data_IF_748547949110
#
_entry.id   IF_748547949110
#
_cell.length_a   1.000
_cell.length_b   1.000
_cell.length_c   1.000
_cell.angle_alpha   90.00
_cell.angle_beta   90.00
_cell.angle_gamma   90.00
#
_symmetry.space_group_name_H-M   'P 1'
#
loop_
_entity.id
_entity.type
_entity.pdbx_description
1 polymer ?
#
# COMPACT_ATOMS: atom_id res chain seq x y z
N UNK A 1 -4.16 -73.08 -52.39
CA UNK A 1 -4.17 -72.14 -51.38
C UNK A 1 -4.83 -70.81 -51.80
N UNK A 2 -6.19 -70.84 -51.72
CA UNK A 2 -7.42 -70.59 -51.21
C UNK A 2 -7.23 -69.76 -49.74
N UNK A 3 -7.99 -69.11 -49.89
CA UNK A 3 -8.24 -68.15 -48.67
C UNK A 3 -9.33 -68.88 -47.32
N UNK A 4 -9.56 -68.51 -46.18
CA UNK A 4 -10.10 -67.23 -45.97
C UNK A 4 -9.49 -65.86 -44.29
N UNK A 5 -10.27 -65.41 -44.21
CA UNK A 5 -11.19 -64.72 -44.22
C UNK A 5 -11.28 -63.37 -44.07
N UNK A 6 -12.33 -62.62 -44.54
CA UNK A 6 -12.81 -60.96 -43.75
C UNK A 6 -14.39 -61.59 -42.78
N UNK A 7 -14.53 -61.04 -41.78
CA UNK A 7 -15.53 -61.12 -41.21
C UNK A 7 -16.12 -59.04 -40.96
N UNK A 8 -16.98 -58.68 -41.26
CA UNK A 8 -17.30 -57.35 -40.95
C UNK A 8 -18.41 -57.51 -40.11
N UNK A 9 -18.33 -56.41 -38.90
CA UNK A 9 -19.46 -56.37 -37.92
C UNK A 9 -19.52 -54.89 -37.64
N UNK A 10 -20.08 -53.88 -38.02
CA UNK A 10 -20.57 -52.63 -37.07
C UNK A 10 -21.31 -53.21 -35.66
N UNK A 11 -20.61 -52.16 -34.92
CA UNK A 11 -21.64 -51.94 -33.93
C UNK A 11 -21.15 -50.68 -33.57
N UNK A 12 -22.08 -49.91 -33.41
CA UNK A 12 -22.38 -48.78 -32.64
C UNK A 12 -22.16 -48.91 -30.84
N UNK A 13 -21.62 -47.84 -30.26
CA UNK A 13 -21.49 -48.14 -29.29
C UNK A 13 -20.91 -46.77 -28.58
N UNK A 14 -21.83 -45.38 -28.59
CA UNK A 14 -21.40 -45.02 -26.89
C UNK A 14 -20.92 -44.12 -26.44
N UNK A 15 -20.64 -42.62 -26.40
CA UNK A 15 -20.22 -42.11 -25.67
C UNK A 15 -19.12 -42.74 -24.25
N UNK A 16 -18.20 -42.39 -24.12
CA UNK A 16 -17.56 -41.55 -22.67
C UNK A 16 -16.48 -41.05 -23.04
N UNK A 17 -16.67 -39.65 -23.08
CA UNK A 17 -15.41 -38.71 -22.95
C UNK A 17 -14.60 -38.72 -21.84
N UNK A 18 -13.82 -39.75 -21.36
CA UNK A 18 -12.88 -39.66 -20.07
C UNK A 18 -12.18 -38.85 -20.65
N UNK A 19 -11.70 -37.85 -20.54
CA UNK A 19 -10.70 -36.78 -21.02
C UNK A 19 -9.16 -37.36 -20.45
N UNK A 20 -8.61 -37.46 -21.31
CA UNK A 20 -7.10 -37.94 -21.11
C UNK A 20 -6.37 -36.74 -19.94
N UNK A 21 -5.80 -37.35 -18.65
CA UNK A 21 -5.47 -36.93 -17.84
C UNK A 21 -3.69 -36.26 -18.36
N UNK A 22 -3.39 -35.43 -18.45
CA UNK A 22 -2.44 -34.55 -19.11
C UNK A 22 -2.22 -33.55 -20.08
N UNK A 23 -3.37 -33.14 -20.41
CA UNK A 23 -3.44 -32.19 -21.76
C UNK A 23 -3.93 -30.79 -20.44
N UNK A 24 -2.84 -30.14 -20.62
CA UNK A 24 -3.02 -28.60 -19.71
C UNK A 24 -3.53 -27.87 -21.44
N UNK A 25 -5.31 -27.78 -21.38
CA UNK A 25 -5.66 -26.98 -21.87
C UNK A 25 -5.20 -25.82 -21.72
N UNK A 26 -4.43 -24.94 -22.26
CA UNK A 26 -4.15 -23.51 -22.38
C UNK A 26 -5.20 -22.99 -22.96
N UNK A 27 -6.32 -22.31 -22.09
CA UNK A 27 -7.33 -22.03 -21.82
C UNK A 27 -6.31 -20.43 -21.83
N UNK A 28 -6.34 -19.45 -22.61
CA UNK A 28 -5.64 -18.07 -22.49
C UNK A 28 -6.82 -17.07 -21.97
N UNK A 29 -6.53 -17.40 -20.79
CA UNK A 29 -7.69 -16.41 -19.67
C UNK A 29 -7.55 -15.33 -20.48
N UNK A 30 -8.90 -14.79 -20.51
CA UNK A 30 -8.92 -13.60 -21.14
C UNK A 30 -9.60 -12.73 -20.35
N UNK A 31 -8.63 -11.75 -19.94
CA UNK A 31 -8.45 -11.03 -19.05
C UNK A 31 -9.31 -9.63 -19.30
N UNK A 32 -9.55 -9.65 -20.35
CA UNK A 32 -10.33 -8.25 -20.64
C UNK A 32 -11.84 -7.99 -19.61
N UNK A 33 -12.39 -7.13 -19.75
CA UNK A 33 -13.41 -6.46 -18.81
C UNK A 33 -14.78 -6.40 -19.76
N UNK A 34 -16.02 -6.78 -19.35
CA UNK A 34 -16.50 -6.85 -20.29
C UNK A 34 -17.08 -5.27 -20.74
N UNK A 35 -17.85 -4.69 -21.68
CA UNK A 35 -18.42 -3.74 -21.72
C UNK A 35 -19.34 -2.66 -20.99
N UNK A 36 -19.29 -1.55 -20.76
CA UNK A 36 -20.05 -1.23 -20.46
C UNK A 36 -21.48 -1.17 -20.56
N UNK A 37 -21.81 -1.37 -21.59
CA UNK A 37 -23.51 -1.81 -21.95
C UNK A 37 -23.82 -2.90 -21.44
N UNK A 38 -22.80 -4.10 -21.02
CA UNK A 38 -23.39 -5.31 -20.47
C UNK A 38 -23.70 -5.46 -19.25
N UNK A 39 -22.95 -4.64 -18.18
CA UNK A 39 -22.77 -4.15 -16.50
C UNK A 39 -24.41 -3.19 -16.51
N UNK A 40 -24.62 -2.37 -18.17
CA UNK A 40 -25.85 -1.90 -17.68
C UNK A 40 -27.33 -2.68 -18.23
N UNK A 41 -26.84 -3.87 -18.62
CA UNK A 41 -27.80 -4.99 -19.04
C UNK A 41 -28.58 -5.71 -17.57
N UNK A 42 -27.34 -6.45 -17.42
CA UNK A 42 -27.20 -6.51 -15.85
C UNK A 42 -27.77 -6.11 -14.97
N UNK A 43 -27.81 -4.49 -14.37
CA UNK A 43 -28.01 -3.18 -13.58
C UNK A 43 -29.93 -3.12 -13.93
N UNK A 44 -29.86 -3.34 -15.31
CA UNK A 44 -31.90 -3.31 -15.24
C UNK A 44 -32.39 -4.17 -15.08
N UNK A 45 -32.05 -5.12 -15.75
CA UNK A 45 -32.84 -6.30 -15.17
C UNK A 45 -33.26 -6.47 -13.69
N UNK A 46 -34.51 -6.50 -14.08
CA UNK A 46 -35.88 -6.28 -12.80
C UNK A 46 -35.81 -7.59 -11.76
N UNK A 47 -35.48 -7.51 -10.87
CA UNK A 47 -35.35 -8.09 -9.75
C UNK A 47 -36.55 -8.13 -9.08
N UNK A 48 -37.16 -9.49 -8.42
CA UNK A 48 -37.77 -9.19 -7.30
C UNK A 48 -37.45 -8.90 -6.18
N UNK A 49 -38.27 -8.11 -5.35
CA UNK A 49 -37.35 -8.23 -4.15
C UNK A 49 -37.52 -9.25 -2.99
N UNK A 50 -36.26 -9.36 -2.55
CA UNK A 50 -36.22 -10.33 -1.52
C UNK A 50 -37.22 -10.34 -0.25
N UNK A 51 -37.89 -11.47 0.37
CA UNK A 51 -39.08 -10.98 1.61
C UNK A 51 -38.31 -12.02 2.65
N UNK A 52 -37.96 -11.39 3.85
CA UNK A 52 -37.22 -11.74 4.73
C UNK A 52 -37.98 -12.64 6.08
N UNK A 53 -39.66 -12.19 6.08
CA UNK A 53 -40.14 -12.77 7.00
C UNK A 53 -41.55 -13.23 6.04
N UNK A 54 -41.84 -13.90 4.79
CA UNK A 54 -42.69 -14.35 4.21
C UNK A 54 -43.90 -14.64 5.10
N UNK A 55 -45.38 -14.15 4.81
CA UNK A 55 -46.42 -14.24 5.31
C UNK A 55 -46.55 -15.95 6.01
N UNK A 56 -46.91 -16.68 5.20
CA UNK A 56 -46.09 -18.15 5.14
C UNK A 56 -45.64 -18.74 7.22
N UNK A 57 -44.54 -18.23 7.06
CA UNK A 57 -43.24 -18.11 7.69
C UNK A 57 -44.23 -17.71 9.54
N UNK A 58 -45.28 -16.57 9.55
CA UNK A 58 -45.39 -16.26 11.14
C UNK A 58 -46.58 -17.40 11.08
N UNK A 59 -46.76 -18.30 10.21
CA UNK A 59 -47.98 -19.37 11.00
C UNK A 59 -47.43 -20.61 11.82
N UNK A 60 -45.90 -20.89 11.36
CA UNK A 60 -45.47 -22.08 11.85
C UNK A 60 -44.41 -21.86 13.16
N UNK A 61 -44.41 -20.58 13.61
CA UNK A 61 -43.42 -20.59 14.85
C UNK A 61 -41.89 -20.57 14.79
N UNK A 62 -41.54 -20.36 13.48
CA UNK A 62 -40.19 -20.56 13.41
C UNK A 62 -39.67 -19.31 14.00
N UNK A 63 -38.54 -19.18 14.96
CA UNK A 63 -37.75 -18.41 15.54
C UNK A 63 -37.43 -17.19 14.71
N UNK A 64 -37.10 -15.67 14.38
CA UNK A 64 -36.99 -15.08 12.97
C UNK A 64 -35.62 -15.32 12.91
N UNK A 65 -35.18 -15.54 11.66
CA UNK A 65 -33.73 -15.70 10.72
C UNK A 65 -33.03 -14.62 11.34
N UNK A 66 -31.79 -15.22 12.10
CA UNK A 66 -30.47 -14.46 12.10
C UNK A 66 -30.20 -13.52 10.66
N UNK A 67 -29.06 -12.61 11.04
CA UNK A 67 -29.19 -11.52 9.93
C UNK A 67 -28.17 -12.28 9.47
N UNK A 68 -27.08 -13.14 9.65
CA UNK A 68 -26.12 -13.98 8.60
C UNK A 68 -27.13 -14.67 7.98
N UNK A 69 -28.46 -15.56 8.93
CA UNK A 69 -29.27 -16.38 7.32
C UNK A 69 -29.81 -15.71 6.36
N UNK A 70 -30.30 -13.91 7.15
CA UNK A 70 -31.34 -13.42 6.15
C UNK A 70 -29.92 -12.74 5.38
N UNK A 71 -29.16 -12.93 5.68
CA UNK A 71 -27.97 -12.19 4.22
C UNK A 71 -27.43 -13.03 3.26
N UNK A 72 -27.08 -14.66 3.92
CA UNK A 72 -27.35 -16.22 3.15
C UNK A 72 -28.03 -16.10 2.12
N UNK A 73 -29.60 -16.42 2.39
CA UNK A 73 -30.75 -16.41 1.39
C UNK A 73 -31.23 -15.16 0.66
N UNK A 74 -30.68 -14.09 1.33
CA UNK A 74 -30.64 -12.91 0.00
C UNK A 74 -29.92 -13.26 -1.25
N UNK A 75 -28.84 -13.61 -1.01
CA UNK A 75 -27.82 -13.90 -2.11
C UNK A 75 -27.99 -15.21 -2.60
N UNK A 76 -28.95 -16.06 -2.18
CA UNK A 76 -28.97 -16.95 -3.15
C UNK A 76 -30.47 -16.84 -3.82
N UNK A 77 -31.33 -16.13 -3.42
CA UNK A 77 -32.56 -16.03 -4.01
C UNK A 77 -32.71 -14.89 -4.95
N UNK A 78 -31.56 -13.79 -4.85
CA UNK A 78 -31.18 -13.70 -6.47
C UNK A 78 -30.28 -14.25 -7.32
N UNK A 79 -29.24 -14.89 -6.78
CA UNK A 79 -28.69 -15.47 -7.75
C UNK A 79 -29.36 -16.76 -8.47
N UNK A 80 -30.42 -17.33 -8.00
CA UNK A 80 -32.00 -18.13 -8.35
C UNK A 80 -32.53 -17.11 -9.59
N UNK A 81 -32.30 -15.95 -9.63
CA UNK A 81 -33.34 -15.03 -10.78
C UNK A 81 -32.12 -14.39 -11.64
N UNK A 82 -30.63 -14.96 -11.66
CA UNK A 82 -29.75 -14.58 -12.36
C UNK A 82 -28.95 -15.77 -13.05
N UNK A 83 -29.67 -17.16 -13.11
CA UNK A 83 -28.89 -18.12 -13.91
C UNK A 83 -28.77 -17.89 -14.77
N UNK A 84 -29.58 -17.21 -16.07
CA UNK A 84 -29.53 -17.51 -17.28
C UNK A 84 -28.69 -16.42 -17.69
N UNK A 85 -27.82 -15.65 -16.78
CA UNK A 85 -26.99 -14.07 -16.91
C UNK A 85 -25.36 -15.13 -17.39
N UNK A 86 -25.14 -14.57 -18.20
CA UNK A 86 -23.62 -14.41 -18.40
C UNK A 86 -22.80 -13.88 -16.74
N UNK A 87 -21.46 -14.57 -16.56
CA UNK A 87 -20.65 -13.53 -15.89
C UNK A 87 -20.17 -12.32 -16.23
N UNK A 88 -20.10 -11.14 -15.57
CA UNK A 88 -20.01 -9.72 -16.09
C UNK A 88 -18.38 -9.44 -15.59
N UNK A 89 -17.62 -9.20 -16.14
CA UNK A 89 -16.03 -9.13 -15.61
C UNK A 89 -16.36 -7.49 -15.71
N UNK A 90 -15.94 -6.96 -14.45
CA UNK A 90 -15.42 -5.36 -14.01
C UNK A 90 -14.35 -4.91 -13.98
N UNK A 91 -14.05 -3.79 -14.07
CA UNK A 91 -12.83 -3.34 -13.02
C UNK A 91 -12.93 -3.22 -11.40
N UNK A 92 -11.97 -3.49 -10.36
CA UNK A 92 -11.87 -3.00 -9.48
C UNK A 92 -12.09 -1.61 -9.70
N UNK A 93 -11.49 -0.44 -10.27
CA UNK A 93 -11.76 1.13 -10.34
C UNK A 93 -12.98 1.37 -10.33
N UNK A 94 -13.66 0.83 -11.44
CA UNK A 94 -15.27 0.92 -11.70
C UNK A 94 -16.09 0.37 -10.10
N UNK A 95 -15.95 -0.58 -9.62
CA UNK A 95 -16.53 -0.91 -8.79
C UNK A 95 -16.12 -0.03 -7.27
N UNK A 96 -14.79 0.70 -7.26
CA UNK A 96 -14.79 1.18 -5.99
C UNK A 96 -15.66 2.83 -5.84
N UNK A 97 -15.31 3.06 -7.46
CA UNK A 97 -16.34 4.56 -7.85
C UNK A 97 -17.75 4.73 -7.60
N UNK A 98 -18.53 3.47 -7.62
CA UNK A 98 -20.45 2.83 -7.36
C UNK A 98 -20.36 3.66 -5.55
N UNK A 99 -21.22 4.47 -5.49
CA UNK A 99 -21.67 4.98 -4.48
C UNK A 99 -23.39 4.85 -4.67
N UNK A 100 -23.83 4.70 -3.65
CA UNK A 100 -25.31 4.29 -3.46
C UNK A 100 -26.22 3.24 -3.70
N UNK A 101 -27.30 4.45 -4.48
CA UNK A 101 -28.24 3.15 -5.66
C UNK A 101 -27.68 2.03 -6.66
N UNK A 102 -26.63 2.69 -6.92
CA UNK A 102 -25.91 2.20 -7.89
C UNK A 102 -25.41 0.40 -7.08
N UNK A 103 -24.51 0.98 -6.20
CA UNK A 103 -23.64 0.07 -5.31
C UNK A 103 -24.25 -0.89 -5.13
N UNK A 104 -25.83 -0.82 -3.77
CA UNK A 104 -27.23 -1.62 -3.82
C UNK A 104 -27.69 -2.54 -5.10
N UNK A 105 -27.67 -1.92 -6.07
CA UNK A 105 -28.13 -2.51 -7.14
C UNK A 105 -27.09 -3.74 -7.70
N UNK A 106 -25.68 -3.75 -7.34
CA UNK A 106 -24.88 -4.43 -7.93
C UNK A 106 -24.84 -5.28 -6.79
N UNK A 107 -24.67 -5.34 -5.98
CA UNK A 107 -24.75 -6.17 -4.61
C UNK A 107 -26.03 -7.13 -4.68
N UNK A 108 -26.77 -7.05 -5.15
CA UNK A 108 -28.23 -7.93 -5.34
C UNK A 108 -27.68 -8.67 -6.55
N UNK A 109 -26.76 -8.61 -7.33
CA UNK A 109 -26.11 -9.20 -8.67
C UNK A 109 -24.45 -9.82 -8.49
N UNK A 110 -24.19 -9.66 -7.20
CA UNK A 110 -22.91 -10.07 -6.97
C UNK A 110 -22.61 -11.44 -7.66
N UNK A 111 -23.25 -12.01 -7.42
CA UNK A 111 -22.93 -13.74 -7.83
C UNK A 111 -22.49 -14.00 -9.27
N UNK A 112 -22.75 -12.85 -9.74
CA UNK A 112 -22.62 -12.68 -11.68
C UNK A 112 -21.54 -11.56 -11.67
N UNK A 113 -20.80 -11.07 -10.64
CA UNK A 113 -19.94 -10.02 -11.05
C UNK A 113 -18.33 -10.69 -10.57
N UNK A 114 -17.58 -10.15 -11.57
CA UNK A 114 -16.34 -10.50 -11.08
C UNK A 114 -15.27 -8.95 -11.57
N UNK A 115 -14.56 -8.85 -10.13
CA UNK A 115 -13.71 -7.90 -10.48
C UNK A 115 -12.58 -8.21 -11.03
N UNK A 116 -12.05 -7.28 -11.87
CA UNK A 116 -10.34 -7.73 -12.52
C UNK A 116 -9.57 -6.92 -11.46
N UNK A 117 -8.37 -7.57 -10.59
CA UNK A 117 -6.87 -7.25 -10.09
C UNK A 117 -6.58 -6.13 -11.24
N UNK A 118 -6.37 -4.65 -10.61
CA UNK A 118 -5.55 -3.95 -11.27
C UNK A 118 -4.33 -4.10 -12.40
N UNK A 119 -3.36 -4.46 -11.63
CA UNK A 119 -2.03 -5.12 -11.79
C UNK A 119 -1.50 -6.48 -12.56
N UNK A 120 -2.69 -7.38 -12.07
CA UNK A 120 -2.55 -8.83 -12.58
C UNK A 120 -3.94 -9.23 -13.56
N UNK A 121 -3.32 -10.88 -14.18
CA UNK A 121 -4.88 -11.42 -15.04
C UNK A 121 -5.36 -12.19 -14.25
N UNK A 122 -5.70 -11.39 -12.86
CA UNK A 122 -6.47 -12.10 -11.68
C UNK A 122 -7.64 -11.59 -11.62
N UNK A 123 -9.05 -12.56 -11.35
CA UNK A 123 -10.44 -11.74 -10.63
C UNK A 123 -10.88 -12.27 -9.36
N UNK A 124 -11.41 -10.97 -8.89
CA UNK A 124 -12.21 -11.33 -7.44
C UNK A 124 -13.61 -11.68 -7.64
N UNK A 125 -14.09 -12.55 -6.64
CA UNK A 125 -15.83 -12.96 -6.92
C UNK A 125 -16.19 -12.28 -5.61
N UNK A 126 -17.41 -11.34 -6.13
CA UNK A 126 -18.43 -10.73 -5.29
C UNK A 126 -19.32 -12.22 -4.92
N UNK A 127 -19.57 -12.28 -3.21
CA UNK A 127 -20.13 -12.66 -2.84
C UNK A 127 -21.56 -11.57 -1.66
N UNK A 128 -22.40 -11.22 -2.34
CA UNK A 128 -23.12 -10.17 -1.49
C UNK A 128 -21.96 -8.88 -1.50
N UNK A 129 -22.00 -8.43 -0.30
CA UNK A 129 -21.10 -7.11 0.16
C UNK A 129 -20.15 -7.86 0.41
N UNK A 130 -19.80 -8.66 0.49
CA UNK A 130 -18.19 -8.96 0.73
C UNK A 130 -17.39 -9.91 -0.51
N UNK A 131 -16.17 -9.10 -0.83
CA UNK A 131 -15.12 -9.62 -2.33
C UNK A 131 -14.64 -10.82 -1.29
N UNK A 132 -14.47 -12.05 -1.88
CA UNK A 132 -13.94 -13.35 -1.73
C UNK A 132 -12.16 -12.96 -1.85
N UNK A 133 -11.55 -13.26 -1.20
CA UNK A 133 -9.73 -13.70 -0.84
C UNK A 133 -8.75 -13.01 -0.35
N UNK A 134 -7.75 -12.74 -0.39
CA UNK A 134 -6.40 -11.92 -0.60
C UNK A 134 -5.95 -12.01 -1.14
N UNK A 135 -4.88 -10.37 -1.51
CA UNK A 135 -4.36 -9.90 -2.99
C UNK A 135 -3.53 -8.78 -2.26
N UNK A 136 -2.21 -9.21 -3.05
CA UNK A 136 -1.00 -8.46 -3.18
C UNK A 136 -1.35 -7.18 -4.11
N UNK A 137 -1.12 -5.61 -4.12
CA UNK A 137 -1.06 -5.19 -5.31
C UNK A 137 -0.13 -3.67 -4.71
N UNK A 138 0.91 -2.73 -5.31
CA UNK A 138 1.11 -1.52 -5.02
C UNK A 138 0.36 -0.79 -3.97
N UNK A 139 1.06 -0.26 -3.00
CA UNK A 139 0.53 0.57 -2.33
C UNK A 139 -0.63 2.11 -2.68
N UNK A 140 0.79 2.65 -3.59
CA UNK A 140 -0.14 3.88 -4.44
C UNK A 140 -1.42 3.58 -5.17
N UNK A 141 -1.36 2.25 -5.86
CA UNK A 141 -2.88 1.56 -6.21
C UNK A 141 -3.95 1.74 -4.87
N UNK A 142 -3.18 1.10 -4.02
CA UNK A 142 -4.00 0.88 -2.47
C UNK A 142 -5.18 1.82 -2.34
N UNK A 143 -3.92 3.06 -2.02
CA UNK A 143 -4.43 4.85 -1.84
C UNK A 143 -5.45 5.12 -2.94
N UNK A 144 -5.24 5.17 -3.89
CA UNK A 144 -6.31 5.41 -4.93
C UNK A 144 -7.58 4.80 -4.88
N UNK A 145 -7.41 3.59 -5.24
CA UNK A 145 -8.71 2.80 -4.92
C UNK A 145 -9.69 3.19 -3.30
N UNK A 146 -8.80 3.25 -2.14
CA UNK A 146 -9.23 3.72 -1.05
C UNK A 146 -9.89 5.60 -1.18
N UNK A 147 -8.97 5.86 -1.80
CA UNK A 147 -9.13 7.43 -2.65
C UNK A 147 -10.55 7.58 -3.03
N UNK A 148 -10.83 7.01 -3.77
CA UNK A 148 -12.05 6.68 -4.93
C UNK A 148 -12.88 5.98 -3.83
N UNK A 149 -12.90 5.01 -3.29
CA UNK A 149 -13.82 4.67 -1.98
C UNK A 149 -14.74 5.13 -1.24
N UNK A 150 -13.53 6.21 -0.46
CA UNK A 150 -14.34 7.19 0.60
C UNK A 150 -14.63 8.49 -0.39
N UNK A 151 -14.68 8.76 -1.58
CA UNK A 151 -15.35 9.81 -2.13
C UNK A 151 -16.13 10.05 -2.23
N UNK A 152 -16.73 8.52 -3.03
CA UNK A 152 -17.81 8.03 -3.72
C UNK A 152 -18.97 6.96 -1.92
N UNK A 153 -18.37 7.60 -1.10
CA UNK A 153 -19.10 6.65 0.00
C UNK A 153 -19.26 5.16 0.01
N UNK A 154 -18.58 4.43 -1.03
CA UNK A 154 -18.43 3.19 -0.52
C UNK A 154 -17.82 2.11 0.56
N UNK A 155 -18.40 2.02 1.34
CA UNK A 155 -17.59 1.46 2.28
C UNK A 155 -17.48 0.44 2.52
N UNK A 156 -18.08 -0.49 1.37
CA UNK A 156 -17.51 -2.21 0.63
C UNK A 156 -16.15 -1.98 0.27
N UNK A 157 -16.12 -1.26 -0.51
CA UNK A 157 -14.74 -1.52 -1.04
C UNK A 157 -13.36 -0.58 -0.31
N UNK A 158 -14.34 0.50 1.08
CA UNK A 158 -13.26 0.87 1.96
C UNK A 158 -12.96 -0.33 2.81
N UNK A 159 -13.96 -1.38 3.24
CA UNK A 159 -13.76 -2.53 4.13
C UNK A 159 -12.61 -3.81 3.47
N UNK A 160 -13.18 -4.04 2.00
CA UNK A 160 -12.30 -4.33 1.38
C UNK A 160 -10.68 -4.36 1.59
N UNK A 161 -10.53 -3.26 0.90
CA UNK A 161 -9.19 -2.64 1.06
C UNK A 161 -8.31 -2.72 2.56
N UNK A 162 -9.28 -2.65 3.34
CA UNK A 162 -8.89 -2.51 5.02
C UNK A 162 -8.49 -3.99 5.33
N UNK A 163 -9.12 -4.79 5.02
CA UNK A 163 -8.96 -6.55 5.09
C UNK A 163 -8.77 -7.44 4.49
N UNK A 164 -8.66 -6.83 3.06
CA UNK A 164 -8.08 -8.19 1.98
C UNK A 164 -6.67 -8.11 1.16
N UNK A 165 -6.80 -6.14 1.45
CA UNK A 165 -5.68 -5.74 0.34
C UNK A 165 -4.14 -6.16 1.22
N UNK A 166 -3.05 -6.38 1.02
CA UNK A 166 -2.08 -6.68 1.64
C UNK A 166 -1.06 -5.31 0.44
N UNK A 167 -0.26 -4.18 1.09
CA UNK A 167 0.64 -4.02 0.39
C UNK A 167 1.46 -4.97 -0.55
N UNK A 168 2.27 -4.74 -1.68
CA UNK A 168 3.46 -5.81 -2.10
C UNK A 168 4.45 -4.61 -1.52
N UNK A 169 5.58 -5.49 -1.31
CA UNK A 169 7.23 -5.18 -0.72
C UNK A 169 7.79 -4.11 -1.33
N UNK A 170 7.83 -3.20 -0.90
CA UNK A 170 8.73 -2.03 -1.07
C UNK A 170 10.00 -2.32 -0.70
N UNK A 171 11.16 -1.23 -1.38
CA UNK A 171 12.34 -1.20 -1.27
C UNK A 171 12.60 0.09 -0.44
N UNK A 172 13.71 0.45 0.53
CA UNK A 172 13.95 0.69 1.49
C UNK A 172 14.23 2.43 0.45
N UNK A 173 14.55 2.48 -0.45
CA UNK A 173 14.52 3.93 -1.70
C UNK A 173 13.49 4.35 -1.97
N UNK A 174 12.32 3.33 -2.18
CA UNK A 174 11.07 3.17 -2.26
C UNK A 174 10.26 4.20 -1.28
N UNK A 175 10.25 3.60 -0.01
CA UNK A 175 10.19 4.29 1.32
C UNK A 175 10.91 5.48 2.07
N UNK A 176 11.88 5.72 1.47
CA UNK A 176 12.30 7.20 1.45
C UNK A 176 11.73 8.32 0.40
N UNK A 177 11.79 7.69 -0.75
CA UNK A 177 10.95 8.68 -1.57
C UNK A 177 9.59 8.87 -1.45
N UNK A 178 8.99 8.15 -1.21
CA UNK A 178 7.76 8.50 -0.32
C UNK A 178 7.34 9.52 0.77
N UNK A 179 8.58 9.51 1.14
CA UNK A 179 8.52 10.55 2.74
C UNK A 179 8.91 12.24 1.28
N UNK A 180 8.89 11.89 0.40
CA UNK A 180 9.07 13.59 -0.22
C UNK A 180 7.28 14.07 -1.01
N UNK A 181 6.41 13.50 -0.74
CA UNK A 181 5.23 13.38 -1.30
C UNK A 181 4.47 13.96 -0.79
N UNK A 182 4.97 14.86 0.36
CA UNK A 182 3.41 15.74 1.73
C UNK A 182 2.21 16.54 0.52
N UNK A 183 2.45 16.47 -0.93
CA UNK A 183 0.99 17.13 -1.50
C UNK A 183 0.58 16.51 -2.28
N UNK A 184 0.41 14.97 -2.15
CA UNK A 184 0.54 14.26 -3.49
C UNK A 184 -1.49 13.65 -3.01
N UNK A 185 -1.31 13.26 -1.99
CA UNK A 185 -2.51 12.47 -1.35
C UNK A 185 -3.62 13.86 -0.11
N UNK A 186 -4.53 12.92 -0.35
CA UNK A 186 -5.42 14.08 0.60
C UNK A 186 -5.39 13.51 1.73
N UNK A 187 -5.16 14.34 2.73
CA UNK A 187 -5.24 14.39 4.20
C UNK A 187 -6.61 12.92 5.30
N UNK A 188 -7.43 13.79 4.90
CA UNK A 188 -8.69 13.00 5.08
C UNK A 188 -8.49 11.47 4.44
N UNK A 189 -7.73 10.83 3.73
CA UNK A 189 -7.85 9.70 2.98
C UNK A 189 -6.54 8.88 3.71
N UNK A 190 -5.58 9.41 4.17
CA UNK A 190 -4.74 8.70 5.38
C UNK A 190 -5.28 8.87 6.65
N UNK A 191 -6.19 9.55 7.10
CA UNK A 191 -6.66 10.11 8.54
C UNK A 191 -7.77 8.81 8.61
N UNK A 192 -8.45 8.60 7.60
CA UNK A 192 -9.46 7.48 7.53
C UNK A 192 -8.86 5.80 7.38
N UNK A 193 -7.55 5.87 7.18
CA UNK A 193 -6.82 4.69 7.40
C UNK A 193 -6.52 3.84 8.17
N UNK A 194 -6.23 4.73 9.31
CA UNK A 194 -5.50 5.08 10.39
C UNK A 194 -6.39 4.81 11.73
N UNK A 195 -6.49 3.47 12.17
CA UNK A 195 -7.58 3.21 13.29
C UNK A 195 -6.90 4.65 14.59
N UNK A 196 -8.43 4.68 15.07
CA UNK A 196 -8.32 5.94 15.90
C UNK A 196 -7.39 5.32 17.35
N UNK A 197 -7.10 4.00 17.88
CA UNK A 197 -5.95 3.91 18.80
C UNK A 197 -4.46 3.90 18.12
N UNK A 198 -4.32 3.74 17.28
CA UNK A 198 -3.12 4.53 16.23
C UNK A 198 -3.02 5.76 16.07
N UNK A 199 -4.02 6.14 16.22
CA UNK A 199 -4.06 8.18 15.59
C UNK A 199 -3.34 8.91 16.97
N UNK A 200 -4.06 8.00 18.26
CA UNK A 200 -3.28 8.52 19.37
C UNK A 200 -2.36 8.03 19.76
N UNK A 201 -1.63 7.15 19.66
CA UNK A 201 -0.25 6.42 19.97
C UNK A 201 0.55 7.15 19.42
N UNK A 202 0.63 7.72 18.14
CA UNK A 202 1.32 8.32 16.84
C UNK A 202 1.21 9.77 17.32
N UNK A 203 0.13 10.28 17.28
CA UNK A 203 -0.02 11.91 16.73
C UNK A 203 -0.82 12.40 18.42
N UNK A 204 -1.14 11.74 19.63
CA UNK A 204 -1.84 12.37 20.46
C UNK A 204 -3.11 12.22 20.27
N UNK A 205 -3.71 12.66 21.82
CA UNK A 205 -5.10 12.80 21.98
C UNK A 205 -5.55 13.41 21.28
N UNK A 206 -6.71 13.59 20.25
CA UNK A 206 -8.11 14.87 19.45
C UNK A 206 -6.54 16.02 18.55
N UNK A 207 -5.72 15.21 18.00
CA UNK A 207 -5.07 15.95 17.23
C UNK A 207 -5.70 15.25 15.60
N UNK A 208 -5.71 16.70 14.92
CA UNK A 208 -5.98 16.10 13.72
C UNK A 208 -4.64 15.71 12.96
N UNK A 209 -4.59 15.07 11.84
CA UNK A 209 -2.68 14.81 11.13
C UNK A 209 -2.70 16.30 10.36
N UNK A 210 -1.20 16.55 11.09
CA UNK A 210 -0.79 18.12 10.35
C UNK A 210 -0.38 17.77 9.20
N UNK A 211 -0.22 19.02 8.08
CA UNK A 211 -0.19 18.02 6.37
C UNK A 211 1.60 17.68 7.07
N UNK A 212 2.10 18.51 7.42
CA UNK A 212 3.78 18.21 7.48
C UNK A 212 3.92 16.72 8.31
N UNK A 213 3.31 15.89 8.77
CA UNK A 213 2.88 14.56 8.86
C UNK A 213 2.39 13.12 7.84
N UNK A 214 2.31 13.63 6.62
CA UNK A 214 1.25 13.06 5.72
C UNK A 214 2.31 12.44 5.49
N UNK A 215 3.48 12.63 5.30
CA UNK A 215 4.47 11.37 4.62
C UNK A 215 4.54 10.21 5.15
N UNK A 216 4.92 10.51 7.32
CA UNK A 216 5.04 9.37 7.81
C UNK A 216 4.16 8.50 7.81
N UNK A 217 2.59 9.37 8.09
CA UNK A 217 1.27 8.74 7.65
C UNK A 217 0.87 7.62 6.73
N UNK A 218 1.81 8.13 5.55
CA UNK A 218 1.56 7.52 4.44
C UNK A 218 2.27 5.69 4.64
N UNK A 219 3.36 5.97 5.29
CA UNK A 219 3.55 4.92 5.89
C UNK A 219 3.84 4.16 6.72
N UNK A 220 2.81 4.60 8.00
CA UNK A 220 2.34 3.91 8.69
C UNK A 220 1.20 2.97 8.33
N UNK A 221 0.51 3.99 7.57
CA UNK A 221 -0.80 2.93 6.91
C UNK A 221 -0.31 1.96 6.18
N UNK A 222 0.61 2.30 5.27
CA UNK A 222 1.34 0.88 4.54
C UNK A 222 2.02 -0.29 5.48
N UNK A 223 2.37 0.15 6.80
CA UNK A 223 2.34 -0.91 8.05
C UNK A 223 1.46 -1.57 8.25
N UNK A 224 0.12 -0.82 8.74
CA UNK A 224 -0.92 -1.42 8.95
C UNK A 224 -1.51 -1.90 8.35
N UNK A 225 -1.36 -1.77 6.85
CA UNK A 225 -2.34 -2.65 6.00
C UNK A 225 -1.66 -4.13 5.95
N UNK A 226 -0.23 -4.39 6.41
CA UNK A 226 0.69 -5.42 6.46
C UNK A 226 1.39 -5.73 5.03
N UNK A 227 1.66 -4.46 4.83
CA UNK A 227 3.23 -4.04 4.07
C UNK A 227 4.32 -4.40 4.79
N UNK A 228 5.28 -4.99 3.61
CA UNK A 228 7.13 -4.91 4.29
C UNK A 228 7.88 -4.26 3.10
N UNK A 229 8.75 -4.48 4.29
CA UNK A 229 10.40 -3.67 3.14
C UNK A 229 11.18 -4.80 2.93
N UNK A 230 11.29 -4.72 1.75
CA UNK A 230 12.79 -5.97 1.37
C UNK A 230 13.71 -5.42 2.37
N UNK A 231 14.44 -6.92 2.26
CA UNK A 231 15.73 -7.45 3.24
C UNK A 231 17.02 -6.74 3.00
N UNK A 232 17.14 -6.22 1.67
CA UNK A 232 17.92 -5.29 1.11
C UNK A 232 18.01 -4.03 1.39
N UNK A 233 19.07 -3.71 1.97
CA UNK A 233 19.46 -2.07 2.49
C UNK A 233 18.59 -1.46 3.62
N UNK A 234 17.80 -2.33 4.66
CA UNK A 234 17.39 -1.92 5.43
C UNK A 234 17.56 -1.03 6.68
N UNK A 235 19.53 -0.70 6.72
CA UNK A 235 20.07 0.03 7.09
C UNK A 235 19.33 1.65 6.70
N UNK A 236 19.29 2.27 7.67
CA UNK A 236 19.05 4.02 7.24
C UNK A 236 19.70 4.86 8.31
N UNK A 237 20.43 6.17 7.55
CA UNK A 237 21.32 6.79 8.38
C UNK A 237 20.52 8.84 8.42
N UNK A 238 20.12 9.03 9.60
CA UNK A 238 19.69 10.16 9.49
C UNK A 238 20.20 11.06 10.41
N UNK A 239 20.97 12.28 9.35
CA UNK A 239 22.05 12.98 10.04
C UNK A 239 21.28 14.33 9.92
N UNK A 240 21.46 14.26 11.66
CA UNK A 240 21.00 15.57 12.60
C UNK A 240 21.91 16.46 13.31
N UNK A 241 21.67 17.60 12.82
CA UNK A 241 22.73 18.65 13.84
C UNK A 241 21.92 18.98 15.40
N UNK A 242 23.35 18.90 15.91
CA UNK A 242 22.97 19.57 17.52
C UNK A 242 22.56 20.27 18.23
N UNK A 243 22.88 21.34 17.47
CA UNK A 243 22.01 22.57 17.35
C UNK A 243 20.79 23.33 16.25
N UNK A 244 19.77 23.54 16.24
CA UNK A 244 19.29 24.73 15.34
C UNK A 244 19.76 26.03 15.59
N UNK A 245 20.29 26.49 16.01
CA UNK A 245 20.90 27.93 16.36
C UNK A 245 22.15 28.01 15.09
N UNK A 246 22.12 29.21 14.58
CA UNK A 246 23.12 29.54 13.50
C UNK A 246 23.03 28.57 12.26
N UNK A 247 21.97 27.84 11.82
CA UNK A 247 21.92 27.15 10.76
C UNK A 247 21.92 28.12 9.59
N UNK A 248 22.41 28.03 8.28
CA UNK A 248 22.13 28.52 7.30
C UNK A 248 21.25 27.45 6.47
N UNK A 249 20.70 27.53 4.71
CA UNK A 249 20.46 26.48 4.01
C UNK A 249 18.40 26.31 4.80
N UNK A 250 18.08 25.40 3.87
CA UNK A 250 17.19 24.68 4.58
C UNK A 250 17.16 24.10 6.02
N UNK A 251 15.51 23.48 6.33
CA UNK A 251 15.10 22.82 7.31
C UNK A 251 15.55 21.14 7.05
N UNK A 252 15.94 20.90 6.06
CA UNK A 252 15.66 19.26 4.98
C UNK A 252 16.89 18.35 5.73
N UNK A 253 16.50 17.30 6.15
CA UNK A 253 16.99 16.00 7.02
C UNK A 253 18.00 15.29 6.33
N UNK A 254 19.45 15.19 6.27
CA UNK A 254 19.73 14.18 5.42
C UNK A 254 19.79 12.73 5.94
N UNK A 255 19.16 12.17 4.98
CA UNK A 255 18.66 10.53 5.06
C UNK A 255 19.86 9.90 4.30
N UNK A 256 20.50 8.75 4.84
CA UNK A 256 21.15 8.03 4.15
C UNK A 256 20.58 6.42 3.94
N UNK A 257 20.39 6.13 3.01
CA UNK A 257 19.85 4.59 3.23
C UNK A 257 21.24 3.31 3.03
N UNK A 258 21.28 1.86 3.24
CA UNK A 258 21.87 1.18 3.23
C UNK A 258 22.43 0.59 1.65
N UNK A 259 21.54 1.28 0.82
CA UNK A 259 22.27 1.39 -0.58
C UNK A 259 23.34 2.43 -1.00
N UNK A 260 23.38 3.06 -0.22
CA UNK A 260 24.40 4.77 -0.18
C UNK A 260 23.94 5.57 -1.05
N UNK A 261 22.54 5.79 -1.68
CA UNK A 261 22.00 6.64 -1.95
C UNK A 261 21.68 7.77 -0.73
N UNK A 262 21.75 8.85 -1.00
CA UNK A 262 21.99 10.07 -0.16
C UNK A 262 20.54 10.73 -0.49
N UNK A 263 19.54 11.38 0.48
CA UNK A 263 18.48 11.91 0.35
C UNK A 263 18.11 12.80 1.18
N UNK A 264 17.31 14.16 0.97
CA UNK A 264 17.41 15.60 1.50
C UNK A 264 15.75 15.49 1.59
N UNK A 265 15.72 14.99 2.86
CA UNK A 265 13.85 14.71 2.97
C UNK A 265 13.45 16.60 3.58
N UNK A 266 12.66 17.14 3.28
CA UNK A 266 11.73 18.41 3.40
C UNK A 266 11.22 18.00 4.93
N UNK A 267 11.23 18.74 5.91
CA UNK A 267 10.37 19.25 7.18
C UNK A 267 9.83 17.35 8.01
N UNK A 268 10.89 16.64 7.37
CA UNK A 268 10.74 15.38 8.65
C UNK A 268 10.29 15.68 9.86
N UNK A 269 9.23 14.83 10.36
CA UNK A 269 9.08 14.68 11.82
C UNK A 269 9.94 13.34 12.51
N UNK A 270 11.80 13.59 12.46
CA UNK A 270 12.34 12.81 13.07
C UNK A 270 11.80 11.55 13.79
N UNK A 271 11.30 12.26 14.92
CA UNK A 271 10.76 11.61 16.48
C UNK A 271 9.77 10.13 15.63
N UNK A 272 8.86 10.86 14.89
CA UNK A 272 7.79 10.05 13.86
C UNK A 272 8.03 9.06 13.11
N UNK A 273 8.97 9.58 12.21
CA UNK A 273 9.35 9.02 11.06
C UNK A 273 10.02 7.94 11.37
N UNK A 274 11.55 7.58 12.82
CA UNK A 274 12.03 6.84 13.22
C UNK A 274 11.36 5.95 13.69
N UNK A 275 10.04 6.23 14.21
CA UNK A 275 9.28 5.45 15.00
C UNK A 275 8.29 4.74 14.00
N UNK A 276 8.01 4.73 12.94
CA UNK A 276 7.17 4.38 11.70
C UNK A 276 8.29 3.09 11.05
N UNK A 277 9.49 4.43 10.94
CA UNK A 277 10.41 3.16 9.61
C UNK A 277 10.97 1.86 11.30
N UNK A 278 10.65 2.42 12.22
CA UNK A 278 11.36 1.17 13.10
C UNK A 278 10.27 -0.16 13.05
N UNK A 279 8.60 0.19 13.08
CA UNK A 279 7.62 -0.49 12.97
C UNK A 279 7.90 -1.11 11.72
N UNK A 280 8.35 -0.85 10.60
CA UNK A 280 8.34 -1.19 9.44
C UNK A 280 10.09 -2.32 9.28
N UNK A 281 10.62 -2.20 10.21
CA UNK A 281 11.73 -3.03 9.81
C UNK A 281 12.79 -2.64 10.14
N UNK A 282 12.75 -1.57 9.42
CA UNK A 282 14.47 -0.77 9.40
C UNK A 282 15.40 -0.59 10.51
N UNK A 283 16.40 -0.69 10.34
CA UNK A 283 17.72 -0.32 11.57
C UNK A 283 17.74 1.32 11.27
N UNK A 284 17.35 1.98 11.90
CA UNK A 284 17.25 3.44 11.71
C UNK A 284 18.30 3.96 12.74
N UNK A 285 18.97 4.66 12.55
CA UNK A 285 20.17 5.25 13.36
C UNK A 285 20.53 6.70 13.22
N UNK A 286 20.50 7.15 14.40
CA UNK A 286 20.52 9.05 14.54
C UNK A 286 22.16 8.88 14.17
N UNK A 287 22.35 9.81 13.97
CA UNK A 287 24.40 10.62 13.28
C UNK A 287 24.10 11.92 13.81
N UNK A 288 24.13 12.48 15.10
CA UNK A 288 24.02 13.82 15.83
C UNK A 288 25.66 14.16 15.17
N UNK A 289 25.81 15.43 14.49
CA UNK A 289 26.76 16.28 14.37
C UNK A 289 27.05 17.58 14.85
N UNK A 290 27.99 17.90 15.94
CA UNK A 290 28.34 18.93 16.19
C UNK A 290 29.81 19.84 15.26
N UNK A 291 30.21 18.71 14.68
CA UNK A 291 31.67 19.32 13.80
C UNK A 291 31.66 18.31 12.29
N UNK A 292 31.66 19.47 11.35
CA UNK A 292 31.77 18.85 10.55
C UNK A 292 33.02 18.77 9.06
N UNK A 293 33.58 18.65 9.16
CA UNK A 293 35.09 18.52 8.23
C UNK A 293 34.42 18.81 7.04
N UNK A 294 34.70 19.56 6.36
CA UNK A 294 34.50 19.61 4.71
C UNK A 294 35.72 19.81 4.08
N UNK A 295 36.94 20.38 4.12
CA UNK A 295 38.26 19.84 3.58
C UNK A 295 39.64 20.60 4.36
N UNK A 296 40.65 20.42 4.06
CA UNK A 296 41.92 21.03 5.38
C UNK A 296 41.35 22.68 5.27
N UNK A 297 40.94 23.49 4.46
CA UNK A 297 40.54 24.99 5.00
C UNK A 297 39.62 25.38 5.25
N UNK A 298 38.85 24.47 5.33
CA UNK A 298 36.89 25.06 5.88
C UNK A 298 36.65 23.54 6.82
N UNK A 299 35.89 23.71 8.11
CA UNK A 299 34.91 23.21 8.42
C UNK A 299 34.28 24.12 9.34
N UNK A 300 32.61 23.37 10.10
CA UNK A 300 31.81 23.92 11.02
C UNK A 300 31.77 23.26 12.07
N UNK A 301 31.50 23.66 13.03
CA UNK A 301 31.25 23.60 14.40
C UNK A 301 30.83 24.50 15.24
N UNK A 302 29.68 23.45 16.25
CA UNK A 302 28.61 24.56 17.05
C UNK A 302 29.95 24.71 18.59
N UNK A 303 30.14 25.94 18.75
CA UNK A 303 30.22 27.17 20.02
C UNK A 303 30.11 26.87 21.17
N UNK A 304 30.47 26.86 22.21
CA UNK A 304 29.89 27.11 23.67
C UNK A 304 28.67 27.57 23.92
N UNK A 305 27.73 28.46 23.01
CA UNK A 305 26.57 28.94 22.50
C UNK A 305 25.07 28.12 22.48
N UNK A 306 25.83 26.71 22.10
CA UNK A 306 25.27 25.68 21.13
C UNK A 306 24.84 27.03 19.85
N UNK A 307 25.79 27.44 18.92
CA UNK A 307 25.46 28.44 17.71
C UNK A 307 26.34 27.71 16.94
N UNK A 308 26.46 27.35 15.75
CA UNK A 308 27.21 26.90 14.54
C UNK A 308 27.83 27.89 13.73
N UNK A 309 29.19 27.87 13.85
CA UNK A 309 29.96 28.64 12.90
C UNK A 309 30.95 28.22 11.86
N UNK A 310 30.89 28.32 11.07
CA UNK A 310 31.84 28.57 9.78
C UNK A 310 32.81 28.22 10.08
N UNK A 311 34.23 27.67 10.05
CA UNK A 311 35.47 28.29 9.61
C UNK A 311 36.25 27.92 8.39
N UNK A 312 36.89 28.98 8.07
CA UNK A 312 37.30 29.27 7.13
C UNK A 312 39.01 29.85 7.20
N UNK A 313 40.13 28.64 6.81
CA UNK A 313 41.41 29.64 7.28
C UNK A 313 40.92 29.97 9.06
N UNK A 314 41.82 31.16 9.10
CA UNK A 314 41.94 31.69 10.20
C UNK A 314 40.54 32.87 10.75
N UNK A 315 39.53 32.43 9.49
CA UNK A 315 38.33 33.19 9.95
C UNK A 315 36.71 32.18 10.00
N UNK A 316 36.98 33.15 11.41
CA UNK A 316 35.16 32.51 11.76
C UNK A 316 34.22 33.37 11.56
N UNK A 317 33.41 33.04 11.13
CA UNK A 317 32.20 33.08 10.45
C UNK A 317 30.79 32.75 11.52
N UNK A 318 29.42 33.30 11.55
CA UNK A 318 28.85 32.70 12.20
C UNK A 318 27.58 32.42 10.98
N UNK A 319 27.11 31.42 11.47
CA UNK A 319 25.98 30.58 10.36
C UNK A 319 27.19 29.45 9.88
N UNK A 320 26.66 28.32 9.57
CA UNK A 320 27.03 26.81 8.82
C UNK A 320 25.90 26.29 7.59
N UNK A 321 26.19 26.27 6.77
CA UNK A 321 24.99 25.07 5.59
C UNK A 321 25.14 23.96 5.80
N UNK A 322 24.67 23.54 6.97
CA UNK A 322 24.50 21.76 7.86
C UNK A 322 24.55 21.03 6.43
N UNK A 323 23.82 21.22 5.83
CA UNK A 323 22.81 20.26 4.46
C UNK A 323 23.80 19.76 3.50
N UNK A 324 24.49 21.05 2.81
CA UNK A 324 25.71 21.23 1.74
C UNK A 324 26.91 20.40 2.45
N UNK A 325 27.60 21.09 3.20
CA UNK A 325 28.49 20.21 4.16
C UNK A 325 28.57 19.23 4.50
N UNK A 326 27.73 18.95 5.20
CA UNK A 326 27.48 17.09 5.76
C UNK A 326 27.56 16.27 4.16
N UNK A 327 26.48 16.65 2.96
CA UNK A 327 26.51 15.77 1.73
C UNK A 327 27.64 15.98 1.11
N UNK A 328 28.63 17.24 0.98
CA UNK A 328 29.98 17.33 0.86
C UNK A 328 31.02 15.96 1.11
N UNK A 329 30.77 16.56 2.81
CA UNK A 329 31.61 15.57 3.71
C UNK A 329 31.62 14.28 3.50
N UNK A 330 30.08 13.88 3.51
CA UNK A 330 30.22 12.01 2.97
C UNK A 330 31.04 11.94 1.44
N UNK A 331 30.36 12.92 0.49
CA UNK A 331 30.77 12.49 -0.66
C UNK A 331 32.50 12.27 -0.94
N UNK A 332 32.66 13.46 -0.31
CA UNK A 332 34.36 13.82 -0.54
C UNK A 332 35.41 12.34 0.51
N UNK A 333 34.23 11.73 1.61
CA UNK A 333 35.09 11.01 2.41
C UNK A 333 35.60 11.51 3.46
N UNK A 334 35.35 12.85 3.91
CA UNK A 334 36.27 13.46 5.25
C UNK A 334 35.33 13.34 6.28
N UNK A 335 33.64 12.66 6.28
CA UNK A 335 33.28 12.57 7.47
C UNK A 335 33.59 11.85 8.99
N UNK A 336 34.80 11.33 8.23
CA UNK A 336 35.42 10.31 9.46
C UNK A 336 36.68 11.56 10.37
N UNK A 337 36.77 12.24 9.64
CA UNK A 337 37.33 13.62 10.19
C UNK A 337 36.59 14.42 11.42
N UNK A 338 35.16 14.52 11.01
CA UNK A 338 34.73 14.99 12.39
C UNK A 338 34.86 14.49 13.58
N UNK A 339 34.74 15.25 14.52
CA UNK A 339 35.41 14.99 16.00
C UNK A 339 34.03 13.73 16.59
N UNK A 340 32.80 14.32 16.34
CA UNK A 340 32.08 13.18 16.22
C UNK A 340 32.28 11.81 15.95
N UNK A 341 33.44 11.38 14.87
CA UNK A 341 33.63 10.12 14.11
C UNK A 341 33.89 9.39 15.09
N UNK A 342 34.14 9.27 16.59
CA UNK A 342 34.34 8.73 17.17
C UNK A 342 33.16 7.96 18.15
N UNK A 343 31.86 8.05 18.39
CA UNK A 343 30.86 8.51 18.90
C UNK A 343 29.98 7.60 17.66
N UNK A 344 30.05 7.80 16.26
CA UNK A 344 29.16 7.36 15.32
C UNK A 344 30.02 6.42 14.21
N UNK A 345 31.37 5.89 14.79
CA UNK A 345 32.19 4.57 14.13
C UNK A 345 31.35 3.97 13.31
N UNK A 346 30.72 3.00 13.65
CA UNK A 346 30.54 1.94 12.68
C UNK A 346 29.53 2.79 11.75
N UNK A 347 28.26 3.59 12.27
CA UNK A 347 27.29 4.14 11.51
C UNK A 347 27.91 4.64 10.12
N UNK A 348 29.09 5.66 10.35
CA UNK A 348 30.26 6.56 9.47
C UNK A 348 30.38 5.96 8.32
N UNK A 349 31.13 4.56 9.45
CA UNK A 349 31.96 3.99 8.08
C UNK A 349 31.41 2.78 7.19
N UNK A 350 30.10 2.36 7.74
CA UNK A 350 28.79 2.07 6.68
C UNK A 350 28.43 2.51 5.94
N UNK A 351 28.00 4.13 6.13
CA UNK A 351 27.53 5.23 5.32
C UNK A 351 28.52 5.29 4.06
N UNK A 352 30.24 5.27 4.72
CA UNK A 352 31.43 5.40 3.65
C UNK A 352 31.90 4.43 3.06
N UNK A 353 30.95 3.17 3.33
CA UNK A 353 31.39 1.75 2.53
C UNK A 353 30.39 1.80 1.56
N UNK A 354 28.91 1.99 2.04
CA UNK A 354 27.95 2.10 0.72
C UNK A 354 27.86 3.45 -0.45
N UNK A 355 28.61 4.58 0.34
CA UNK A 355 28.70 5.85 -0.77
C UNK A 355 29.93 5.35 -1.91
N UNK A 356 30.58 4.38 -2.19
CA UNK A 356 31.46 3.96 -2.86
C UNK A 356 31.19 3.60 -4.27
#
# INVERSE_FOLDING_TARGET
MLAPFVVASNDHQDDIDFGIPGKEIEEKDDCTVNDDADLLKLLNFKLKKFDPNPKDRSEIGEDPLSAAEIKTNTIRFYQEQLVDFDPIKISIETFTSMGGGTLASLINRSSRISLKHPEECKFFSLYGDQILGRYDMTFDKILSLYATAVNNDNTIAQEFIRTQLTPSKMSVDEALISLYDDYGYQQNVIESLLPEDVKKLFFGENQILNVADVAESKLLAFSLLGGKISEVGQEIYVFAPESKKGLLGSNEIIVVSGTGKIYEIPLLNIPLALNVLRSLGFNAKIIILKHIYIDNNSYCEVGDAGIWYHFTDDIKQMGCDFLSNTIRSIKNKTINMTKDFVQFKESINKVMDATQ
#
